data_IF_229483654885
#
_entry.id   IF_229483654885
#
_cell.length_a   1.000
_cell.length_b   1.000
_cell.length_c   1.000
_cell.angle_alpha   90.00
_cell.angle_beta   90.00
_cell.angle_gamma   90.00
#
_symmetry.space_group_name_H-M   'P 1'
#
loop_
_entity.id
_entity.type
_entity.pdbx_description
1 polymer ?
#
# COMPACT_ATOMS: atom_id res chain seq x y z
N UNK A 1 28.17 15.34 6.24
CA UNK A 1 27.02 15.01 7.81
C UNK A 1 25.66 14.95 7.09
N UNK A 2 25.29 15.60 5.64
CA UNK A 2 23.86 15.75 5.19
C UNK A 2 24.07 14.23 4.04
N UNK A 3 25.31 13.23 3.27
CA UNK A 3 25.65 12.86 2.78
C UNK A 3 25.05 11.58 3.92
N UNK A 4 25.57 11.37 4.79
CA UNK A 4 25.46 10.27 6.35
C UNK A 4 24.27 10.51 6.23
N UNK A 5 23.47 11.14 6.93
CA UNK A 5 21.81 11.57 6.95
C UNK A 5 21.19 10.67 5.33
N UNK A 6 21.56 11.20 4.85
CA UNK A 6 21.10 10.65 3.49
C UNK A 6 21.03 9.48 2.57
N UNK A 7 22.25 8.52 3.19
CA UNK A 7 22.41 7.56 3.38
C UNK A 7 21.34 6.62 4.31
N UNK A 8 21.33 6.96 5.44
CA UNK A 8 20.58 6.13 6.36
C UNK A 8 18.98 6.42 5.79
N UNK A 9 18.20 7.64 5.57
CA UNK A 9 16.87 7.74 4.86
C UNK A 9 16.94 6.89 3.79
N UNK A 10 17.92 6.68 2.92
CA UNK A 10 17.70 5.39 1.90
C UNK A 10 17.86 4.17 2.06
N UNK A 11 18.44 4.30 3.01
CA UNK A 11 18.22 2.44 3.26
C UNK A 11 17.00 2.56 4.38
N UNK A 12 16.59 3.15 4.99
CA UNK A 12 15.09 3.11 5.41
C UNK A 12 14.19 3.07 4.63
N UNK A 13 13.96 3.59 3.31
CA UNK A 13 13.05 3.99 2.18
C UNK A 13 13.46 2.16 1.58
N UNK A 14 14.49 1.77 1.60
CA UNK A 14 14.53 0.55 0.64
C UNK A 14 13.97 -0.55 1.38
N UNK A 15 14.27 -0.49 2.62
CA UNK A 15 13.71 -1.76 3.75
C UNK A 15 11.52 -1.42 3.48
N UNK A 16 11.44 -0.40 3.70
CA UNK A 16 9.92 0.47 3.51
C UNK A 16 9.48 -0.71 2.44
N UNK A 17 10.22 -0.10 1.18
CA UNK A 17 10.03 -0.51 0.21
C UNK A 17 9.59 -2.14 -0.52
N UNK A 18 10.34 -2.91 0.81
CA UNK A 18 10.51 -4.29 0.50
C UNK A 18 9.53 -4.75 1.22
N UNK A 19 9.10 -4.54 2.26
CA UNK A 19 7.92 -4.64 3.42
C UNK A 19 6.69 -4.29 2.89
N UNK A 20 6.61 -3.04 2.13
CA UNK A 20 5.29 -2.80 1.59
C UNK A 20 5.16 -3.42 0.58
N UNK A 21 5.97 -4.17 -0.29
CA UNK A 21 5.73 -4.44 -1.58
C UNK A 21 5.41 -6.25 -0.93
N UNK A 22 6.12 -7.00 -0.23
CA UNK A 22 5.45 -7.87 0.63
C UNK A 22 3.89 -8.24 0.93
N UNK A 23 3.60 -7.20 1.78
CA UNK A 23 2.06 -7.04 2.28
C UNK A 23 1.58 -6.74 0.46
N UNK A 24 1.72 -6.16 -0.06
CA UNK A 24 0.90 -6.02 -1.63
C UNK A 24 0.62 -7.13 -1.84
N UNK A 25 1.89 -8.22 -2.28
CA UNK A 25 2.04 -9.52 -2.88
C UNK A 25 1.11 -10.08 -2.07
N UNK A 26 0.71 -10.42 -0.99
CA UNK A 26 -0.03 -10.94 0.09
C UNK A 26 -1.62 -10.99 -0.60
N UNK A 27 -1.50 -9.31 -0.95
CA UNK A 27 -3.10 -9.09 -1.76
C UNK A 27 -3.12 -9.04 -3.35
N UNK A 28 -2.00 -9.11 -4.03
CA UNK A 28 -2.28 -9.78 -5.29
C UNK A 28 -1.83 -10.67 -5.79
N UNK A 29 -0.98 -11.65 -5.14
CA UNK A 29 -0.22 -12.92 -5.91
C UNK A 29 0.83 -12.55 -7.10
N UNK A 30 1.27 -11.61 -7.57
CA UNK A 30 2.27 -10.92 -8.07
C UNK A 30 3.80 -11.00 -7.76
N UNK A 31 4.34 -11.92 -7.59
CA UNK A 31 5.87 -11.80 -7.38
C UNK A 31 7.03 -11.16 -7.86
N UNK A 32 7.86 -10.52 -7.03
CA UNK A 32 8.27 -9.70 -7.74
C UNK A 32 9.70 -10.06 -8.52
N UNK A 33 9.75 -11.38 -8.23
CA UNK A 33 10.84 -12.37 -9.38
C UNK A 33 10.16 -12.26 -10.93
N UNK A 34 9.03 -12.34 -10.91
CA UNK A 34 8.59 -12.27 -11.95
C UNK A 34 8.59 -11.37 -13.54
N UNK A 35 8.83 -10.02 -12.32
CA UNK A 35 8.99 -8.39 -12.99
C UNK A 35 10.35 -8.44 -13.39
N UNK A 36 10.88 -7.76 -14.78
CA UNK A 36 12.48 -7.53 -15.48
C UNK A 36 12.85 -6.52 -13.94
N UNK A 37 14.13 -6.11 -13.60
CA UNK A 37 14.69 -6.03 -12.93
C UNK A 37 14.55 -4.48 -12.93
N UNK A 38 14.01 -3.33 -14.14
CA UNK A 38 13.80 -2.04 -14.10
C UNK A 38 12.28 -1.84 -13.64
N UNK A 39 11.35 -2.94 -13.50
CA UNK A 39 10.10 -2.68 -12.76
C UNK A 39 10.23 -2.95 -11.48
N UNK A 40 11.38 -3.97 -10.99
CA UNK A 40 10.95 -4.34 -9.45
C UNK A 40 11.66 -3.11 -8.90
N UNK A 41 12.41 -2.27 -9.44
CA UNK A 41 13.36 -1.25 -8.44
C UNK A 41 11.95 -0.21 -8.25
N UNK A 42 11.23 0.19 -9.59
CA UNK A 42 10.34 0.91 -9.48
C UNK A 42 9.00 0.38 -8.37
N UNK A 43 8.52 -0.72 -8.64
CA UNK A 43 8.15 -1.09 -7.41
C UNK A 43 8.33 -1.30 -6.03
N UNK A 44 9.74 -1.42 -5.72
CA UNK A 44 10.25 -1.73 -4.44
C UNK A 44 10.05 -0.12 -4.49
N UNK A 45 10.37 1.40 -5.38
CA UNK A 45 10.48 2.63 -4.62
C UNK A 45 8.56 3.17 -4.51
N UNK A 46 7.98 2.57 -5.46
CA UNK A 46 6.54 2.97 -5.08
C UNK A 46 5.60 2.07 -4.43
N UNK A 47 5.95 1.06 -3.89
CA UNK A 47 4.76 -0.04 -2.99
C UNK A 47 4.90 0.86 -1.49
N UNK A 48 5.09 1.83 -1.09
CA UNK A 48 5.40 2.15 0.60
C UNK A 48 4.03 3.44 -0.09
N UNK A 49 4.15 4.26 -1.16
CA UNK A 49 2.79 5.03 -1.38
C UNK A 49 1.48 4.29 -2.02
N UNK A 50 1.95 2.98 -2.71
CA UNK A 50 0.59 2.15 -3.28
C UNK A 50 0.16 2.06 -1.88
N UNK A 51 0.95 1.48 -1.09
CA UNK A 51 0.18 0.24 0.38
C UNK A 51 -0.82 1.66 1.12
N UNK A 52 -0.28 2.74 1.62
CA UNK A 52 -0.54 4.15 1.99
C UNK A 52 -1.78 4.29 1.61
N UNK A 53 -1.77 4.41 -0.09
CA UNK A 53 -3.16 5.13 -0.85
C UNK A 53 -3.96 3.60 -0.86
N UNK A 54 -3.69 2.52 -0.76
CA UNK A 54 -4.67 1.42 -0.33
C UNK A 54 -5.34 1.66 1.01
N UNK A 55 -4.53 1.25 1.82
CA UNK A 55 -4.87 1.37 3.41
C UNK A 55 -5.62 2.50 3.47
N UNK A 56 -5.68 3.93 2.89
CA UNK A 56 -6.38 5.03 3.30
C UNK A 56 -7.91 4.47 2.17
N UNK A 57 -7.71 4.21 0.84
CA UNK A 57 -8.84 3.15 0.67
C UNK A 57 -10.00 2.75 0.97
N UNK A 58 -9.24 1.55 1.82
CA UNK A 58 -9.90 0.92 2.57
C UNK A 58 -10.46 1.57 3.94
N UNK A 59 -9.79 1.65 4.66
CA UNK A 59 -10.44 2.68 5.54
C UNK A 59 -11.35 3.60 5.07
N UNK A 60 -11.35 4.46 4.40
CA UNK A 60 -12.70 4.90 3.43
C UNK A 60 -13.47 4.21 2.98
N UNK A 61 -13.62 3.36 2.45
CA UNK A 61 -14.53 2.74 1.92
C UNK A 61 -15.08 1.47 3.69
N UNK A 62 -14.26 1.23 4.25
CA UNK A 62 -14.85 0.78 5.79
C UNK A 62 -15.66 1.70 6.84
N UNK A 63 -15.48 3.28 6.55
CA UNK A 63 -15.95 4.24 6.93
C UNK A 63 -17.40 4.62 6.44
N UNK A 64 -17.63 4.43 5.57
CA UNK A 64 -18.79 4.61 4.77
C UNK A 64 -20.09 3.32 6.13
N UNK A 65 -21.01 4.18 6.58
CA UNK A 65 -22.32 3.80 6.91
C UNK A 65 -23.12 3.09 6.22
N UNK A 66 -23.27 1.84 5.81
CA UNK A 66 -24.19 0.95 5.24
C UNK A 66 -25.83 1.21 6.32
N UNK A 67 -25.81 1.46 7.00
CA UNK A 67 -26.49 1.17 8.12
C UNK A 67 -28.11 2.31 7.62
N UNK A 68 -28.03 3.44 7.10
CA UNK A 68 -29.30 3.96 6.62
C UNK A 68 -30.53 3.78 6.02
N UNK A 69 -29.72 2.44 5.21
CA UNK A 69 -31.23 2.20 4.00
C UNK A 69 -31.67 1.27 4.87
N UNK A 70 -31.66 0.62 5.66
CA UNK A 70 -32.31 -0.55 6.02
C UNK A 70 -33.59 -0.43 6.72
N UNK A 71 -33.85 0.91 7.25
CA UNK A 71 -34.89 1.48 8.54
C UNK A 71 -36.13 1.92 7.22
N UNK A 72 -35.87 2.43 5.94
CA UNK A 72 -36.77 3.02 5.48
C UNK A 72 -37.45 1.49 4.67
N UNK A 73 -37.22 0.36 4.64
CA UNK A 73 -37.99 -0.63 3.89
C UNK A 73 -38.90 -1.36 4.80
N UNK A 74 -39.05 -1.16 6.02
CA UNK A 74 -40.01 -1.60 6.97
C UNK A 74 -41.23 -1.04 7.31
N UNK A 75 -41.53 -0.29 6.78
CA UNK A 75 -42.84 1.12 7.06
C UNK A 75 -43.68 0.81 5.66
N UNK A 76 -44.25 0.07 4.58
CA UNK A 76 -45.25 -0.08 3.62
C UNK A 76 -45.97 -1.39 3.81
#
# INVERSE_FOLDING_TARGET
>A
MIYLWGFFALVVWLNLGLLSYKATNDLLDVPLESLPLPFRLVAILFAPIGLLLYERHVFWSRAKPEIIVKESAHYD
#
